data_IF_308763170989
#
_entry.id   IF_308763170989
#
_cell.length_a   1.000
_cell.length_b   1.000
_cell.length_c   1.000
_cell.angle_alpha   90.00
_cell.angle_beta   90.00
_cell.angle_gamma   90.00
#
_symmetry.space_group_name_H-M   'P 1'
#
loop_
_entity.id
_entity.type
_entity.pdbx_description
1 polymer ?
#
# COMPACT_ATOMS: atom_id res chain seq x y z
N UNK A 1 -4.82 -7.51 -5.18
CA UNK A 1 -5.47 -7.26 -4.22
C UNK A 1 -7.17 -7.85 -5.13
N UNK A 2 -7.70 -8.99 -4.81
CA UNK A 2 -8.97 -9.59 -5.33
C UNK A 2 -10.05 -8.76 -5.76
N UNK A 3 -10.58 -7.99 -4.64
CA UNK A 3 -11.78 -7.42 -4.54
C UNK A 3 -11.93 -6.31 -5.20
N UNK A 4 -11.29 -5.57 -5.79
CA UNK A 4 -11.18 -4.76 -7.26
C UNK A 4 -9.84 -4.85 -7.86
N UNK A 5 -10.29 -6.20 -8.58
CA UNK A 5 -9.32 -6.82 -9.25
C UNK A 5 -7.67 -6.16 -9.72
N UNK A 6 -7.23 -5.79 -8.77
CA UNK A 6 -5.84 -5.10 -9.01
C UNK A 6 -4.78 -5.87 -8.64
N UNK A 7 -4.00 -6.17 -9.60
CA UNK A 7 -2.55 -6.05 -9.84
C UNK A 7 -1.55 -5.88 -10.57
N UNK A 8 -0.25 -5.39 -9.45
CA UNK A 8 0.57 -4.18 -9.86
C UNK A 8 2.08 -4.66 -9.45
N UNK A 9 2.92 -4.17 -9.72
CA UNK A 9 4.42 -4.53 -9.22
C UNK A 9 4.81 -3.40 -8.27
N UNK A 10 5.65 -3.41 -7.38
CA UNK A 10 6.18 -2.86 -6.16
C UNK A 10 7.36 -2.49 -6.94
N UNK A 11 7.28 -1.06 -6.97
CA UNK A 11 9.15 -0.15 -7.35
C UNK A 11 9.49 0.28 -5.93
N UNK A 12 10.67 0.59 -5.76
CA UNK A 12 11.67 1.29 -4.80
C UNK A 12 11.27 2.68 -5.14
N UNK A 13 11.07 3.49 -3.80
CA UNK A 13 10.78 4.80 -3.61
C UNK A 13 9.19 5.11 -4.38
N UNK A 14 8.85 6.56 -4.10
CA UNK A 14 7.82 7.33 -4.74
C UNK A 14 8.15 8.46 -5.85
N UNK A 15 9.35 7.99 -6.54
CA UNK A 15 9.66 8.81 -7.93
C UNK A 15 7.95 9.01 -9.23
N UNK A 16 7.90 10.36 -9.49
CA UNK A 16 7.06 10.38 -10.53
C UNK A 16 7.31 8.74 -11.76
N UNK A 17 8.17 8.55 -11.40
CA UNK A 17 8.68 7.38 -12.86
C UNK A 17 8.32 6.29 -12.65
N UNK A 18 8.39 5.96 -11.05
CA UNK A 18 7.87 4.55 -9.96
C UNK A 18 6.34 4.69 -10.36
N UNK A 19 5.65 5.87 -9.60
CA UNK A 19 4.55 5.86 -9.29
C UNK A 19 3.17 6.10 -11.06
N UNK A 20 3.96 5.92 -11.77
CA UNK A 20 3.42 5.98 -13.25
C UNK A 20 3.25 4.35 -14.02
N UNK A 21 4.16 4.18 -13.57
CA UNK A 21 4.06 2.57 -13.50
C UNK A 21 3.41 1.38 -13.16
N UNK A 22 3.33 1.70 -12.03
CA UNK A 22 3.16 1.08 -10.36
C UNK A 22 2.96 1.43 -9.14
N UNK A 23 3.27 0.60 -7.77
CA UNK A 23 3.24 1.06 -7.10
C UNK A 23 4.45 1.24 -6.20
N UNK A 24 4.56 2.55 -5.33
CA UNK A 24 6.19 2.90 -4.89
C UNK A 24 6.35 2.35 -3.26
N UNK A 25 7.24 1.60 -3.20
CA UNK A 25 7.66 1.58 -1.65
C UNK A 25 8.22 3.05 -0.69
N UNK A 26 7.33 3.58 -0.29
CA UNK A 26 7.53 4.59 1.15
C UNK A 26 8.92 4.20 1.69
N UNK A 27 10.03 5.47 1.26
CA UNK A 27 11.19 5.01 1.52
C UNK A 27 11.42 5.17 3.14
N UNK A 28 11.98 5.06 4.03
CA UNK A 28 12.12 5.03 5.56
C UNK A 28 11.31 3.80 5.91
N UNK A 29 9.91 3.19 5.43
CA UNK A 29 9.70 2.41 5.59
C UNK A 29 10.28 1.05 6.00
N UNK A 30 9.45 0.50 6.84
CA UNK A 30 9.93 -1.75 6.45
C UNK A 30 9.73 -1.74 4.57
N UNK A 31 10.73 -2.77 4.81
CA UNK A 31 10.32 -3.53 3.31
C UNK A 31 9.37 -4.40 3.03
N UNK A 32 8.54 -4.62 2.22
CA UNK A 32 8.02 -5.28 2.25
C UNK A 32 7.69 -6.71 1.78
N UNK A 33 8.87 -7.30 3.05
CA UNK A 33 9.26 -8.53 3.38
C UNK A 33 8.08 -9.38 4.45
N UNK A 34 7.55 -8.50 5.26
CA UNK A 34 6.83 -9.05 6.73
C UNK A 34 7.91 -8.87 7.73
N UNK A 35 7.23 -9.81 8.90
CA UNK A 35 7.80 -9.99 9.85
C UNK A 35 7.11 -9.26 11.21
N UNK A 36 7.60 -9.46 12.42
CA UNK A 36 7.10 -8.93 13.56
C UNK A 36 7.91 -7.34 13.57
N UNK A 37 7.11 -6.66 14.15
CA UNK A 37 7.62 -5.19 14.61
C UNK A 37 7.85 -4.47 12.74
N UNK A 38 7.25 -4.78 12.19
CA UNK A 38 7.25 -4.25 11.21
C UNK A 38 5.55 -3.05 10.31
N UNK A 39 6.32 -1.91 9.78
CA UNK A 39 5.01 -1.02 8.66
C UNK A 39 5.74 -1.03 7.42
N UNK A 40 5.38 -1.83 6.20
CA UNK A 40 5.51 -1.65 4.73
C UNK A 40 4.67 -0.50 4.29
N UNK A 41 4.92 0.58 3.97
CA UNK A 41 4.01 1.67 3.21
C UNK A 41 4.26 1.59 1.84
N UNK A 42 2.96 1.35 1.14
CA UNK A 42 2.72 0.56 -0.71
C UNK A 42 2.37 2.17 -1.05
N UNK A 43 2.54 3.26 -2.29
CA UNK A 43 1.66 4.47 -2.33
C UNK A 43 1.40 4.13 -4.03
N UNK A 44 0.69 4.53 -4.55
CA UNK A 44 -0.38 4.48 -5.93
C UNK A 44 -1.05 5.70 -6.03
N UNK A 45 -1.14 6.27 -7.38
CA UNK A 45 -1.59 6.90 -7.92
C UNK A 45 -3.36 6.95 -7.99
N UNK A 46 -4.06 7.68 -7.53
CA UNK A 46 -5.86 7.72 -7.87
C UNK A 46 -5.59 8.38 -8.94
N UNK A 47 -5.91 8.31 -9.79
CA UNK A 47 -6.68 8.48 -11.46
C UNK A 47 -5.91 9.45 -12.26
N UNK A 48 -5.11 8.85 -12.63
CA UNK A 48 -3.99 8.78 -13.74
C UNK A 48 -4.57 8.43 -14.85
N UNK A 49 -4.46 9.35 -16.00
CA UNK A 49 -4.66 8.72 -17.59
C UNK A 49 -4.34 8.29 -17.62
N UNK A 50 -4.96 6.73 -17.86
CA UNK A 50 -4.49 5.62 -18.93
C UNK A 50 -3.96 4.52 -18.14
N UNK A 51 -4.15 4.56 -16.24
CA UNK A 51 -3.68 3.50 -15.22
C UNK A 51 -4.87 3.57 -14.06
N UNK A 52 -5.46 2.68 -14.07
CA UNK A 52 -6.29 2.50 -12.73
C UNK A 52 -5.23 2.46 -11.87
N UNK A 53 -4.08 1.74 -11.52
CA UNK A 53 -3.43 1.89 -10.06
C UNK A 53 -4.54 2.08 -8.81
N UNK A 54 -4.37 2.51 -8.04
CA UNK A 54 -4.72 2.48 -6.76
C UNK A 54 -6.07 3.32 -6.39
N UNK A 55 -6.82 3.36 -7.61
CA UNK A 55 -8.08 4.18 -7.83
C UNK A 55 -9.18 3.60 -7.12
N UNK A 56 -9.16 2.85 -7.12
CA UNK A 56 -10.38 1.98 -6.62
C UNK A 56 -10.07 1.55 -4.55
N UNK A 57 -8.82 2.05 -4.84
CA UNK A 57 -8.80 1.66 -2.96
C UNK A 57 -9.93 2.29 -1.80
N UNK A 58 -10.98 2.94 -2.35
CA UNK A 58 -11.81 2.90 -1.41
C UNK A 58 -12.96 2.40 -1.47
N UNK A 59 -13.18 0.94 -2.37
CA UNK A 59 -14.28 0.19 -2.70
C UNK A 59 -14.02 -1.07 -1.53
N UNK A 60 -12.71 -0.44 -1.06
CA UNK A 60 -12.03 -1.85 -0.11
C UNK A 60 -12.69 -1.70 1.25
N UNK A 61 -12.77 -2.62 2.07
CA UNK A 61 -13.70 -2.46 3.95
C UNK A 61 -12.50 -3.25 4.81
N UNK A 62 -12.83 -2.52 5.85
CA UNK A 62 -12.19 -4.14 7.02
C UNK A 62 -12.82 -5.66 6.95
N UNK A 63 -11.69 -6.43 6.67
CA UNK A 63 -11.65 -7.99 6.28
C UNK A 63 -11.95 -8.73 5.42
N UNK A 64 -11.63 -7.41 4.19
CA UNK A 64 -11.04 -7.85 2.69
C UNK A 64 -9.29 -8.27 2.58
N UNK A 65 -9.17 -8.55 1.90
CA UNK A 65 -7.36 -9.27 1.65
C UNK A 65 -6.78 -8.81 0.30
N UNK A 66 -5.94 -8.42 0.99
CA UNK A 66 -4.61 -8.20 -0.36
C UNK A 66 -3.20 -9.00 0.22
N UNK A 67 -2.19 -9.16 -1.40
CA UNK A 67 -1.68 -9.76 -1.35
C UNK A 67 -0.03 -9.15 -1.41
N UNK A 68 0.93 -9.71 -1.07
CA UNK A 68 1.89 -8.83 -1.55
C UNK A 68 3.10 -10.13 -1.87
N UNK A 69 3.69 -10.21 -2.75
CA UNK A 69 4.60 -10.96 -3.16
C UNK A 69 5.84 -10.96 -3.25
N UNK A 70 7.27 -10.91 -2.88
CA UNK A 70 8.15 -11.07 -2.94
C UNK A 70 9.14 -11.66 -2.04
N UNK A 71 10.33 -11.81 -3.21
CA UNK A 71 11.38 -13.24 -2.96
C UNK A 71 10.83 -14.41 -2.81
N UNK A 72 9.95 -14.61 -4.02
CA UNK A 72 8.70 -16.02 -4.07
C UNK A 72 8.19 -16.46 -2.80
N UNK A 73 7.95 -15.65 -1.75
CA UNK A 73 7.23 -15.87 -0.81
C UNK A 73 5.91 -14.74 -1.09
N UNK A 74 4.65 -14.96 -0.67
CA UNK A 74 3.20 -14.81 -0.45
C UNK A 74 2.87 -14.40 0.02
N UNK A 75 2.63 -13.18 0.80
CA UNK A 75 1.86 -12.89 2.14
C UNK A 75 0.36 -12.47 2.02
N UNK A 76 -0.29 -13.09 2.57
CA UNK A 76 -1.50 -12.44 2.87
C UNK A 76 -1.95 -11.62 4.00
N UNK A 77 -2.32 -10.39 3.86
CA UNK A 77 -3.02 -9.39 4.85
C UNK A 77 -3.91 -8.72 4.56
N UNK A 78 -4.67 -9.22 5.82
CA UNK A 78 -6.23 -8.43 6.30
C UNK A 78 -6.51 -6.78 6.26
N UNK A 79 -7.28 -6.37 5.95
CA UNK A 79 -7.50 -5.28 5.96
C UNK A 79 -8.31 -5.00 7.55
N UNK A 80 -7.68 -4.24 8.14
CA UNK A 80 -8.25 -3.88 9.78
C UNK A 80 -9.03 -2.59 9.89
N UNK A 81 -8.41 -1.69 8.92
CA UNK A 81 -8.47 -0.50 9.37
C UNK A 81 -8.69 0.65 8.00
N UNK A 82 -9.52 1.59 8.03
CA UNK A 82 -9.26 2.39 6.64
C UNK A 82 -9.18 3.67 7.37
N UNK A 83 -8.10 4.65 6.89
CA UNK A 83 -8.05 6.15 7.86
C UNK A 83 -7.98 7.28 6.53
N UNK A 84 -8.87 8.29 6.49
CA UNK A 84 -8.48 9.35 5.50
C UNK A 84 -7.24 10.15 6.90
N UNK A 85 -6.61 10.89 6.15
CA UNK A 85 -5.28 11.72 7.00
C UNK A 85 -4.78 12.99 5.91
N UNK A 86 -5.06 13.42 6.98
CA UNK A 86 -3.98 14.98 6.19
C UNK A 86 -2.61 14.87 5.37
N UNK A 87 -2.14 15.52 4.46
CA UNK A 87 -0.58 15.27 4.15
C UNK A 87 0.55 15.11 4.49
N UNK A 88 0.45 15.83 5.86
CA UNK A 88 1.50 16.02 6.71
C UNK A 88 1.43 15.25 8.25
N UNK A 89 0.13 14.33 8.43
CA UNK A 89 -0.06 13.24 9.40
C UNK A 89 0.71 12.19 8.55
N UNK A 90 1.82 11.56 9.39
CA UNK A 90 2.40 10.43 9.52
C UNK A 90 2.52 9.49 10.56
N UNK A 91 1.64 9.71 11.02
CA UNK A 91 1.44 8.71 12.33
C UNK A 91 1.46 7.01 11.45
N UNK A 92 0.35 7.25 10.89
CA UNK A 92 0.31 5.32 10.15
C UNK A 92 1.43 5.17 9.94
N UNK A 93 2.95 5.83 9.25
CA UNK A 93 4.06 5.01 8.93
C UNK A 93 5.14 4.20 10.14
N UNK A 94 4.06 4.35 11.19
CA UNK A 94 5.30 3.71 12.11
C UNK A 94 5.00 2.55 12.71
N UNK A 95 5.98 1.60 13.12
CA UNK A 95 6.05 0.48 13.50
C UNK A 95 5.79 0.23 15.02
N UNK A 96 4.70 -0.61 14.78
CA UNK A 96 3.79 -0.82 16.23
C UNK A 96 4.41 -2.63 16.62
N UNK A 97 4.92 -2.53 18.02
CA UNK A 97 5.65 -3.52 18.11
C UNK A 97 5.18 -4.67 18.36
N UNK A 98 5.63 -6.02 17.32
CA UNK A 98 5.18 -7.12 17.39
C UNK A 98 4.58 -7.57 16.32
N UNK A 99 3.77 -6.59 15.34
CA UNK A 99 2.54 -6.62 14.49
C UNK A 99 3.65 -6.69 12.99
N UNK A 100 2.48 -7.28 12.69
CA UNK A 100 3.53 -7.39 10.51
C UNK A 100 2.36 -6.39 10.16
N UNK A 101 2.69 -5.48 9.07
CA UNK A 101 1.74 -4.80 8.78
C UNK A 101 2.23 -4.33 7.22
N UNK A 102 1.17 -3.76 6.72
CA UNK A 102 1.47 -3.28 5.52
C UNK A 102 0.20 -2.15 4.83
N UNK A 103 0.99 -0.98 5.27
CA UNK A 103 -0.29 0.24 4.50
C UNK A 103 -0.31 0.29 3.28
N UNK A 104 -1.39 0.63 2.46
CA UNK A 104 -1.76 1.20 1.20
C UNK A 104 -2.30 2.27 0.97
N UNK A 105 -1.22 3.07 -0.09
CA UNK A 105 -1.75 4.68 0.18
C UNK A 105 -1.92 5.07 -0.83
N UNK A 106 -2.99 6.10 -1.29
CA UNK A 106 -3.19 6.87 -1.97
C UNK A 106 -3.56 8.57 -1.81
N UNK A 107 -4.06 9.25 -2.68
CA UNK A 107 -4.93 10.89 -2.36
C UNK A 107 -6.25 10.65 -2.25
N UNK A 108 -6.53 11.07 -1.74
CA UNK A 108 -8.47 11.17 -1.92
C UNK A 108 -8.67 12.75 -1.07
N UNK A 109 -9.99 13.42 -1.53
CA UNK A 109 -11.22 13.00 -2.05
C UNK A 109 -10.12 12.52 -3.83
N UNK A 110 -11.42 12.26 -4.80
CA UNK A 110 -10.72 12.49 -6.36
C UNK A 110 -11.64 13.42 -6.60
#
# INVERSE_FOLDING_TARGET
>A
VPRISLNMPIYHGTSDQSLSQGSGHLYGTSLPVGGPSTNAVLTGHRGLPGALLFTRLDELKPGDVFYVDTLGRTMGYRITAIHVVDPDDTHLYTVVQGKDLVTLMTCTPY
#
